data_IF_889640696680
#
_entry.id   IF_889640696680
#
_cell.length_a   1.000
_cell.length_b   1.000
_cell.length_c   1.000
_cell.angle_alpha   90.00
_cell.angle_beta   90.00
_cell.angle_gamma   90.00
#
_symmetry.space_group_name_H-M   'P 1'
#
loop_
_entity.id
_entity.type
_entity.pdbx_description
1 polymer ?
#
# COMPACT_ATOMS: atom_id res chain seq x y z
N UNK A 1 -17.91 33.81 24.98
CA UNK A 1 -17.83 32.78 23.53
C UNK A 1 -18.76 33.51 22.14
N UNK A 2 -17.89 33.44 21.44
CA UNK A 2 -18.40 33.56 20.54
C UNK A 2 -19.56 32.30 19.54
N UNK A 3 -18.94 30.88 20.06
CA UNK A 3 -19.55 29.66 19.15
C UNK A 3 -20.01 28.71 20.86
N UNK A 4 -20.34 28.96 22.05
CA UNK A 4 -20.32 28.19 23.66
C UNK A 4 -20.83 26.71 22.77
N UNK A 5 -21.69 26.12 21.87
CA UNK A 5 -22.28 24.83 21.28
C UNK A 5 -21.10 24.55 20.60
N UNK A 6 -20.57 24.85 19.74
CA UNK A 6 -19.34 24.30 19.15
C UNK A 6 -17.54 23.70 20.25
N UNK A 7 -17.76 24.36 21.06
CA UNK A 7 -16.95 24.76 22.32
C UNK A 7 -17.47 23.17 23.23
N UNK A 8 -18.30 23.42 23.35
CA UNK A 8 -19.01 21.79 24.31
C UNK A 8 -18.84 20.81 23.63
N UNK A 9 -18.36 20.73 22.26
CA UNK A 9 -18.34 19.61 21.38
C UNK A 9 -16.65 19.57 20.90
N UNK A 10 -16.11 20.46 20.74
CA UNK A 10 -14.85 20.56 20.43
C UNK A 10 -13.47 20.92 21.33
N UNK A 11 -14.20 21.33 22.48
CA UNK A 11 -13.13 22.51 22.91
C UNK A 11 -12.71 23.68 22.32
N UNK A 12 -11.08 24.07 22.81
CA UNK A 12 -10.82 24.98 22.39
C UNK A 12 -10.29 24.72 21.03
N UNK A 13 -10.54 24.01 20.23
CA UNK A 13 -9.30 24.09 19.00
C UNK A 13 -10.38 23.10 17.80
N UNK A 14 -10.14 24.14 16.44
CA UNK A 14 -10.77 23.20 15.13
C UNK A 14 -9.81 22.24 15.00
N UNK A 15 -9.94 21.22 14.31
CA UNK A 15 -9.01 19.93 13.43
C UNK A 15 -8.56 20.69 12.52
N UNK A 16 -7.08 20.62 11.86
CA UNK A 16 -6.67 20.94 10.58
C UNK A 16 -6.28 19.41 9.47
N UNK A 17 -7.85 19.32 8.64
CA UNK A 17 -8.16 18.25 8.22
C UNK A 17 -7.44 18.64 6.82
N UNK A 18 -6.00 19.34 6.65
CA UNK A 18 -5.80 19.99 4.73
C UNK A 18 -4.91 18.75 4.70
N UNK A 19 -5.28 17.67 3.43
CA UNK A 19 -4.04 16.97 3.09
C UNK A 19 -4.70 15.50 3.63
N UNK A 20 -5.74 15.51 4.60
CA UNK A 20 -6.48 14.10 5.57
C UNK A 20 -7.35 13.63 4.59
N UNK A 21 -7.10 12.30 4.18
CA UNK A 21 -8.91 11.20 4.08
C UNK A 21 -9.75 11.34 5.38
N UNK A 22 -10.82 11.24 5.23
CA UNK A 22 -11.84 10.73 6.58
C UNK A 22 -11.57 9.51 6.84
N UNK A 23 -12.10 8.78 7.71
CA UNK A 23 -13.01 7.54 7.74
C UNK A 23 -13.81 7.56 9.32
N UNK A 24 -14.68 6.80 8.83
CA UNK A 24 -15.86 6.79 10.15
C UNK A 24 -15.17 5.93 11.38
N UNK A 25 -15.50 6.27 12.40
CA UNK A 25 -15.23 5.71 13.52
C UNK A 25 -15.63 5.00 14.08
N UNK A 26 -14.83 3.56 14.54
CA UNK A 26 -15.32 2.43 15.00
C UNK A 26 -14.62 1.13 13.65
N UNK A 27 -15.68 0.13 13.96
CA UNK A 27 -15.14 -0.91 12.99
C UNK A 27 -16.33 -1.53 11.85
N UNK A 28 -16.16 -2.05 10.71
CA UNK A 28 -17.19 -2.54 9.55
C UNK A 28 -16.33 -3.56 9.01
N UNK A 29 -17.28 -3.89 8.61
CA UNK A 29 -17.10 -5.47 8.24
C UNK A 29 -17.87 -5.89 6.86
N UNK A 30 -16.72 -5.70 5.70
CA UNK A 30 -17.36 -6.05 4.20
C UNK A 30 -16.32 -7.26 3.76
N UNK A 31 -17.63 -7.54 2.69
CA UNK A 31 -17.26 -9.05 1.94
C UNK A 31 -16.73 -8.87 0.27
N UNK A 32 -16.80 -7.40 -0.13
CA UNK A 32 -16.30 -7.49 -1.43
C UNK A 32 -15.70 -8.13 -2.05
N UNK A 33 -14.47 -8.41 -1.87
CA UNK A 33 -12.86 -8.86 -2.02
C UNK A 33 -12.71 -9.99 -0.67
N UNK A 34 -13.61 -10.76 -0.74
CA UNK A 34 -13.58 -11.42 0.84
C UNK A 34 -14.06 -10.69 1.72
N UNK A 35 -13.92 -11.41 3.05
CA UNK A 35 -14.39 -10.80 4.65
C UNK A 35 -13.12 -10.30 5.02
N UNK A 36 -13.00 -8.44 4.72
CA UNK A 36 -11.73 -7.52 5.60
C UNK A 36 -12.68 -6.94 6.68
N UNK A 37 -12.27 -6.84 7.91
CA UNK A 37 -12.63 -5.77 9.10
C UNK A 37 -11.63 -4.65 9.09
N UNK A 38 -12.63 -3.37 8.26
CA UNK A 38 -11.82 -1.97 8.53
C UNK A 38 -12.26 -1.71 10.19
N UNK A 39 -10.74 -1.06 10.54
CA UNK A 39 -11.35 -0.37 12.10
C UNK A 39 -10.31 0.84 11.82
N UNK A 40 -11.24 2.31 12.35
CA UNK A 40 -10.49 3.51 12.26
C UNK A 40 -9.74 3.40 14.20
N UNK A 41 -9.01 4.12 14.58
CA UNK A 41 -8.58 4.72 15.33
C UNK A 41 -9.30 5.65 15.89
N UNK A 42 -8.91 6.19 17.27
CA UNK A 42 -9.69 6.69 17.63
C UNK A 42 -10.15 8.30 17.41
N UNK A 43 -11.14 8.83 17.90
CA UNK A 43 -11.47 10.24 17.18
C UNK A 43 -10.19 10.91 17.11
N UNK A 44 -10.20 12.34 15.91
CA UNK A 44 -8.89 12.76 16.14
C UNK A 44 -7.44 12.06 16.11
N UNK A 45 -7.20 11.04 15.83
CA UNK A 45 -6.37 10.45 15.65
C UNK A 45 -5.90 10.15 14.59
N UNK A 46 -4.69 11.18 13.80
CA UNK A 46 -4.12 10.52 11.78
C UNK A 46 -3.66 9.07 12.11
N UNK A 47 -4.55 8.38 10.77
CA UNK A 47 -3.74 7.19 10.16
C UNK A 47 -2.99 7.51 9.69
N UNK A 48 -1.49 7.13 9.57
CA UNK A 48 -0.45 6.83 8.01
C UNK A 48 -0.82 6.23 7.39
N UNK A 49 -0.72 6.36 5.93
CA UNK A 49 -0.70 5.78 4.85
C UNK A 49 -0.26 3.93 5.12
N UNK A 50 -1.33 3.81 4.28
CA UNK A 50 -0.72 1.91 5.13
C UNK A 50 -1.48 1.27 3.87
N UNK A 51 -0.72 0.29 3.29
CA UNK A 51 -1.44 -1.25 2.12
C UNK A 51 -1.37 -2.41 3.19
N UNK A 52 -1.89 -3.62 3.01
CA UNK A 52 -1.88 -4.66 2.94
C UNK A 52 -0.53 -5.42 2.78
N UNK A 53 -0.40 -6.11 3.68
CA UNK A 53 1.08 -7.18 3.12
C UNK A 53 0.81 -7.46 1.56
N UNK A 54 2.08 -7.34 0.57
CA UNK A 54 2.62 -8.12 -0.59
C UNK A 54 3.85 -8.96 -0.03
N UNK A 55 3.48 -10.34 -0.25
CA UNK A 55 4.31 -10.96 0.05
C UNK A 55 4.50 -12.00 -0.99
N UNK A 56 5.48 -12.91 -0.86
CA UNK A 56 5.91 -13.84 -1.42
C UNK A 56 7.52 -14.51 -0.99
N UNK A 57 7.53 -16.19 -1.65
CA UNK A 57 8.74 -16.76 -1.39
C UNK A 57 9.09 -17.83 -2.24
N UNK A 58 10.38 -17.45 -2.58
CA UNK A 58 11.53 -17.87 -3.76
C UNK A 58 12.36 -18.79 -3.37
N UNK A 59 12.24 -20.07 -3.12
CA UNK A 59 13.28 -21.16 -2.35
C UNK A 59 14.75 -20.94 -3.09
N UNK A 60 14.49 -20.49 -4.61
CA UNK A 60 15.64 -20.66 -5.43
C UNK A 60 15.10 -19.83 -6.70
N UNK A 61 16.21 -19.22 -7.09
CA UNK A 61 15.97 -18.41 -8.41
C UNK A 61 17.11 -18.81 -9.58
N UNK A 62 16.64 -19.95 -10.36
CA UNK A 62 17.89 -20.44 -11.40
C UNK A 62 16.37 -20.09 -12.58
N UNK A 63 17.45 -20.23 -14.06
CA UNK A 63 16.51 -19.36 -14.85
C UNK A 63 17.29 -20.32 -15.89
N UNK A 64 17.32 -20.96 -17.45
CA UNK A 64 17.76 -21.49 -18.28
C UNK A 64 18.45 -20.61 -19.07
N UNK A 65 19.93 -20.61 -19.48
CA UNK A 65 20.98 -19.77 -20.31
C UNK A 65 20.30 -18.17 -19.74
N UNK A 66 20.23 -17.41 -20.84
CA UNK A 66 20.14 -15.83 -20.89
C UNK A 66 19.24 -15.56 -21.32
N UNK A 67 17.93 -16.49 -20.65
CA UNK A 67 16.59 -16.34 -21.57
C UNK A 67 16.03 -15.68 -19.51
N UNK A 68 15.19 -14.60 -19.76
CA UNK A 68 14.49 -14.36 -18.84
C UNK A 68 12.89 -14.45 -18.69
N UNK A 69 12.28 -15.49 -18.18
CA UNK A 69 10.72 -15.50 -18.20
C UNK A 69 10.50 -15.01 -16.73
N UNK A 70 10.18 -13.57 -16.89
CA UNK A 70 9.58 -12.51 -15.93
C UNK A 70 8.45 -11.88 -16.12
N UNK A 71 7.19 -12.06 -15.62
CA UNK A 71 5.95 -11.56 -16.58
C UNK A 71 5.65 -10.13 -14.91
N UNK A 72 4.95 -9.47 -15.27
CA UNK A 72 4.22 -8.12 -14.60
C UNK A 72 5.45 -7.67 -13.77
N UNK A 73 4.68 -7.62 -12.51
CA UNK A 73 5.79 -6.47 -11.85
C UNK A 73 7.42 -7.06 -11.00
N UNK A 74 7.32 -8.50 -11.51
CA UNK A 74 8.32 -9.29 -11.21
C UNK A 74 9.66 -9.52 -12.00
N UNK A 75 10.53 -9.47 -11.81
CA UNK A 75 12.00 -9.22 -12.56
C UNK A 75 13.35 -10.00 -12.12
N UNK A 76 13.69 -10.59 -13.39
CA UNK A 76 14.93 -11.06 -12.77
C UNK A 76 16.39 -9.96 -13.43
N UNK A 77 17.02 -9.54 -12.31
CA UNK A 77 18.57 -8.83 -12.76
C UNK A 77 19.43 -9.96 -13.09
N UNK A 78 20.18 -9.43 -13.64
CA UNK A 78 21.24 -10.04 -14.07
C UNK A 78 22.21 -11.09 -13.61
N UNK A 79 22.20 -12.07 -14.65
CA UNK A 79 23.16 -13.04 -13.67
C UNK A 79 24.62 -12.94 -12.92
N UNK A 80 24.56 -13.49 -12.32
CA UNK A 80 26.02 -13.27 -11.44
C UNK A 80 26.93 -14.64 -11.31
N UNK A 81 26.35 -15.83 -11.43
CA UNK A 81 26.93 -17.13 -11.24
C UNK A 81 26.19 -18.00 -12.39
N UNK A 82 26.86 -19.02 -12.90
CA UNK A 82 26.17 -20.33 -13.35
C UNK A 82 25.52 -21.48 -12.41
N UNK A 83 24.51 -22.21 -12.20
CA UNK A 83 23.57 -22.77 -11.48
C UNK A 83 23.18 -24.02 -11.99
N UNK A 84 23.44 -25.04 -11.57
CA UNK A 84 23.04 -26.73 -11.65
C UNK A 84 21.16 -26.96 -11.28
N UNK A 85 20.03 -26.96 -12.01
CA UNK A 85 18.82 -26.98 -12.00
C UNK A 85 18.73 -28.71 -11.78
N UNK A 86 18.39 -29.25 -10.63
CA UNK A 86 18.17 -30.42 -10.19
C UNK A 86 17.45 -30.76 -11.36
N UNK A 87 16.49 -31.15 -12.28
CA UNK A 87 16.11 -31.38 -13.32
C UNK A 87 16.62 -31.61 -14.76
N UNK A 88 17.49 -30.67 -15.07
CA UNK A 88 17.72 -29.91 -16.26
C UNK A 88 19.61 -29.92 -16.52
N UNK A 89 20.10 -30.56 -15.45
CA UNK A 89 21.75 -29.96 -15.90
C UNK A 89 22.00 -28.50 -15.70
N UNK A 90 23.38 -28.25 -16.01
CA UNK A 90 24.68 -27.32 -15.66
C UNK A 90 23.98 -25.92 -16.59
N UNK A 91 23.22 -25.77 -17.21
CA UNK A 91 23.44 -24.64 -18.04
C UNK A 91 22.20 -23.35 -17.92
N UNK A 92 21.65 -23.42 -16.20
CA UNK A 92 21.05 -22.49 -15.68
C UNK A 92 22.43 -21.45 -15.07
N UNK A 93 21.54 -20.52 -14.78
CA UNK A 93 22.04 -19.06 -14.38
C UNK A 93 20.83 -18.58 -12.82
N UNK A 94 22.15 -18.04 -11.91
CA UNK A 94 21.73 -17.85 -10.73
C UNK A 94 21.34 -16.86 -10.70
N UNK A 95 20.31 -15.72 -10.13
CA UNK A 95 19.64 -14.30 -10.74
C UNK A 95 18.81 -13.97 -9.43
N UNK A 96 18.71 -12.24 -9.44
CA UNK A 96 17.82 -11.74 -8.15
C UNK A 96 16.49 -11.75 -8.89
N UNK A 97 15.70 -11.91 -7.89
CA UNK A 97 14.27 -11.52 -7.80
C UNK A 97 14.38 -9.95 -7.71
N UNK A 98 13.66 -9.32 -8.70
CA UNK A 98 13.66 -7.54 -8.14
C UNK A 98 11.88 -7.82 -8.61
N UNK A 99 11.43 -6.79 -7.46
CA UNK A 99 9.85 -6.49 -7.94
C UNK A 99 9.74 -5.06 -7.56
N UNK A 100 9.29 -4.41 -8.72
CA UNK A 100 9.12 -3.22 -9.24
C UNK A 100 7.09 -2.93 -10.01
N UNK A 101 6.81 -2.62 -8.73
CA UNK A 101 4.98 -2.15 -8.90
C UNK A 101 5.18 -1.28 -10.37
N UNK A 102 6.06 -0.35 -10.36
CA UNK A 102 5.82 0.46 -11.50
C UNK A 102 5.72 -0.28 -13.01
N UNK A 103 6.21 -1.27 -13.37
CA UNK A 103 5.48 -2.08 -14.43
C UNK A 103 4.50 -2.51 -14.50
N UNK A 104 3.62 -2.67 -13.75
CA UNK A 104 2.25 -2.58 -14.19
C UNK A 104 1.54 -1.82 -12.98
N UNK A 105 1.85 -0.83 -12.56
CA UNK A 105 1.03 0.15 -12.09
C UNK A 105 1.45 1.25 -11.86
N UNK A 106 1.27 2.47 -12.13
CA UNK A 106 1.36 3.96 -11.58
C UNK A 106 2.16 3.71 -10.27
N UNK A 107 3.19 4.22 -9.92
CA UNK A 107 3.86 4.49 -8.74
C UNK A 107 3.96 6.38 -8.53
N UNK A 108 3.61 6.51 -7.42
CA UNK A 108 4.09 7.79 -6.66
C UNK A 108 4.85 7.91 -5.59
N UNK A 109 4.80 9.27 -4.61
CA UNK A 109 5.67 9.42 -3.45
C UNK A 109 4.45 8.76 -2.17
N UNK A 110 3.36 8.90 -2.63
CA UNK A 110 1.74 8.59 -1.77
C UNK A 110 1.06 7.53 -1.92
N UNK A 111 0.17 7.04 -1.05
CA UNK A 111 -0.30 5.68 -1.56
C UNK A 111 -1.73 6.65 -1.10
N UNK A 112 -2.25 6.49 -2.25
CA UNK A 112 -3.69 7.37 -2.73
C UNK A 112 -4.73 6.48 -3.81
N UNK A 113 -6.01 6.50 -3.63
CA UNK A 113 -6.63 6.57 -4.52
C UNK A 113 -6.81 7.66 -5.64
N UNK A 114 -7.39 7.45 -6.82
CA UNK A 114 -7.98 9.14 -7.22
C UNK A 114 -8.80 10.06 -6.50
N UNK A 115 -8.29 10.77 -6.64
CA UNK A 115 -9.18 12.18 -5.31
C UNK A 115 -9.07 13.61 -5.98
N UNK A 116 -10.08 14.43 -5.53
CA UNK A 116 -10.53 15.72 -5.34
C UNK A 116 -10.24 16.26 -4.68
N UNK A 117 -9.20 17.43 -4.35
CA UNK A 117 -9.40 18.65 -2.92
C UNK A 117 -10.35 19.15 -2.97
N UNK A 118 -10.72 19.26 -1.66
CA UNK A 118 -11.97 20.19 -0.97
C UNK A 118 -11.84 20.75 0.07
N UNK A 119 -12.58 21.81 0.67
CA UNK A 119 -12.41 22.59 1.57
C UNK A 119 -13.61 21.44 2.74
N UNK A 120 -13.16 21.52 4.05
CA UNK A 120 -14.09 20.87 5.33
C UNK A 120 -14.22 22.36 5.93
N UNK A 121 -15.68 22.44 6.43
CA UNK A 121 -16.00 22.99 6.48
C UNK A 121 -16.89 22.91 7.73
N UNK A 122 -16.83 23.09 9.32
CA UNK A 122 -17.22 22.88 10.57
C UNK A 122 -18.27 24.19 11.05
N UNK A 123 -19.55 23.90 11.33
CA UNK A 123 -20.50 24.85 11.59
C UNK A 123 -20.44 25.24 13.14
N UNK A 124 -19.84 26.70 12.98
CA UNK A 124 -19.72 27.20 13.97
C UNK A 124 -21.60 28.14 14.29
N UNK A 125 -22.00 27.39 15.50
CA UNK A 125 -23.21 28.48 16.35
C UNK A 125 -22.69 28.18 17.88
#
# INVERSE_FOLDING_TARGET
MSYPELFALMGGQVPDLRGLFLCGHGSHTSTHYGTVTHKSAELGQVQGDAIREIWGSFPELIAPGWGTSTQGAMYYGSPWASGVHRSEGSDWSKRGANFYASRVTPVDGEIRPVNQAVRYLIRAR
#
